data_IF_941620866423
#
_entry.id   IF_941620866423
#
_cell.length_a   1.000
_cell.length_b   1.000
_cell.length_c   1.000
_cell.angle_alpha   90.00
_cell.angle_beta   90.00
_cell.angle_gamma   90.00
#
_symmetry.space_group_name_H-M   'P 1'
#
loop_
_entity.id
_entity.type
_entity.pdbx_description
1 polymer ?
#
# COMPACT_ATOMS: atom_id res chain seq x y z
N UNK A 1 -10.94 -27.99 -3.19
CA UNK A 1 -9.84 -27.94 -2.60
C UNK A 1 -8.49 -27.41 -2.83
N UNK A 2 -7.75 -28.89 -3.47
CA UNK A 2 -6.39 -28.84 -4.32
C UNK A 2 -5.99 -27.83 -5.39
N UNK A 3 -7.33 -28.32 -6.62
CA UNK A 3 -7.12 -27.55 -8.02
C UNK A 3 -7.36 -25.89 -7.42
N UNK A 4 -8.10 -25.54 -6.51
CA UNK A 4 -7.99 -24.19 -6.17
C UNK A 4 -6.75 -23.32 -5.26
N UNK A 5 -6.11 -24.22 -4.39
CA UNK A 5 -4.51 -24.05 -4.06
C UNK A 5 -3.66 -23.68 -4.76
N UNK A 6 -3.98 -24.68 -6.62
CA UNK A 6 -2.97 -24.55 -7.73
C UNK A 6 -3.60 -23.50 -8.48
N UNK A 7 -4.18 -22.41 -7.88
CA UNK A 7 -4.61 -20.82 -8.30
C UNK A 7 -5.20 -21.66 -9.75
N UNK A 8 -6.38 -22.66 -9.76
CA UNK A 8 -7.43 -22.44 -10.82
C UNK A 8 -8.70 -21.94 -10.32
N UNK A 9 -9.24 -21.15 -11.40
CA UNK A 9 -10.72 -20.24 -11.26
C UNK A 9 -11.80 -21.68 -10.78
N UNK A 10 -12.74 -20.71 -9.78
CA UNK A 10 -13.57 -21.92 -9.40
C UNK A 10 -14.33 -22.30 -10.62
N UNK A 11 -14.79 -21.76 -11.56
CA UNK A 11 -15.31 -21.81 -12.91
C UNK A 11 -14.51 -23.11 -13.38
N UNK A 12 -13.53 -23.33 -14.02
CA UNK A 12 -12.72 -24.35 -14.39
C UNK A 12 -12.84 -25.42 -13.69
N UNK A 13 -12.60 -25.40 -12.21
CA UNK A 13 -11.98 -26.41 -11.14
C UNK A 13 -13.91 -26.82 -11.46
N UNK A 14 -15.20 -26.08 -11.76
CA UNK A 14 -16.39 -26.91 -12.20
C UNK A 14 -16.74 -27.63 -13.08
N UNK A 15 -16.01 -27.34 -14.13
CA UNK A 15 -16.17 -27.67 -15.26
C UNK A 15 -14.97 -29.04 -15.59
N UNK A 16 -14.21 -29.52 -14.65
CA UNK A 16 -13.38 -30.69 -14.58
C UNK A 16 -14.11 -31.31 -13.83
N UNK A 17 -15.05 -31.02 -12.61
CA UNK A 17 -15.88 -31.89 -11.80
C UNK A 17 -16.82 -32.47 -12.49
N UNK A 18 -17.45 -31.30 -13.77
CA UNK A 18 -18.74 -32.10 -13.78
C UNK A 18 -20.05 -31.25 -12.59
N UNK A 19 -19.51 -30.18 -12.33
CA UNK A 19 -20.56 -29.32 -11.70
C UNK A 19 -21.20 -28.06 -11.82
N UNK A 20 -22.18 -27.82 -11.39
CA UNK A 20 -22.50 -26.21 -10.93
C UNK A 20 -21.16 -25.53 -10.14
N UNK A 21 -20.96 -24.31 -11.01
CA UNK A 21 -19.71 -23.80 -10.21
C UNK A 21 -19.97 -23.23 -8.88
N UNK A 22 -21.64 -23.17 -8.22
CA UNK A 22 -22.21 -23.00 -7.14
C UNK A 22 -21.79 -23.47 -6.38
N UNK A 23 -22.15 -24.91 -6.36
CA UNK A 23 -21.56 -25.98 -5.50
C UNK A 23 -19.91 -25.96 -5.11
N UNK A 24 -18.93 -25.64 -6.11
CA UNK A 24 -17.92 -25.21 -5.55
C UNK A 24 -17.44 -24.39 -4.72
N UNK A 25 -18.46 -22.92 -5.13
CA UNK A 25 -18.55 -21.65 -4.04
C UNK A 25 -19.17 -22.24 -2.47
N UNK A 26 -20.01 -22.97 -2.71
CA UNK A 26 -20.47 -23.40 -1.20
C UNK A 26 -19.86 -24.43 -0.47
N UNK A 27 -18.79 -25.15 -1.06
CA UNK A 27 -18.10 -25.82 -0.25
C UNK A 27 -16.58 -24.87 -0.52
N UNK A 28 -16.11 -24.29 -1.32
CA UNK A 28 -14.99 -23.49 -1.03
C UNK A 28 -15.46 -22.51 -0.17
N UNK A 29 -16.33 -22.20 0.28
CA UNK A 29 -17.09 -20.97 1.31
C UNK A 29 -17.15 -21.47 2.46
N UNK A 30 -17.48 -22.23 2.77
CA UNK A 30 -17.70 -23.37 4.02
C UNK A 30 -16.30 -23.70 4.87
N UNK A 31 -15.58 -24.04 4.12
CA UNK A 31 -13.80 -24.60 4.40
C UNK A 31 -13.06 -23.04 5.07
N UNK A 32 -13.20 -21.88 4.12
CA UNK A 32 -12.83 -20.83 4.67
C UNK A 32 -13.43 -20.29 5.71
N UNK A 33 -14.79 -19.98 5.93
CA UNK A 33 -15.30 -20.02 7.15
C UNK A 33 -15.21 -20.56 8.55
N UNK A 34 -15.01 -21.99 8.38
CA UNK A 34 -14.62 -22.41 9.24
C UNK A 34 -13.30 -22.35 10.13
N UNK A 35 -12.14 -21.88 8.65
CA UNK A 35 -10.93 -22.06 9.22
C UNK A 35 -10.50 -20.65 9.60
N UNK A 36 -11.67 -19.62 9.43
CA UNK A 36 -11.66 -18.41 9.79
C UNK A 36 -11.83 -18.18 11.59
N UNK A 37 -13.18 -19.07 11.70
CA UNK A 37 -13.36 -19.28 13.08
C UNK A 37 -12.21 -19.56 14.12
N UNK A 38 -11.79 -20.33 13.60
CA UNK A 38 -10.63 -21.72 14.24
C UNK A 38 -8.75 -20.08 13.95
N UNK A 39 -9.23 -20.18 13.28
CA UNK A 39 -7.75 -18.83 13.09
C UNK A 39 -7.25 -18.17 14.11
N UNK A 40 -6.13 -18.08 14.79
CA UNK A 40 -5.65 -17.45 16.22
C UNK A 40 -4.77 -16.39 15.50
N UNK A 41 -4.91 -15.26 15.59
CA UNK A 41 -4.41 -14.28 15.94
C UNK A 41 -3.93 -13.42 16.70
N UNK A 42 -3.59 -14.10 18.00
CA UNK A 42 -3.31 -13.14 19.41
C UNK A 42 -2.13 -12.82 19.58
N UNK A 43 -0.96 -12.92 18.52
CA UNK A 43 0.03 -13.07 18.77
C UNK A 43 0.17 -11.47 18.22
N UNK A 44 -0.60 -11.09 17.66
CA UNK A 44 -0.60 -9.83 16.14
C UNK A 44 0.12 -8.35 17.39
N UNK A 45 1.30 -7.79 16.55
CA UNK A 45 1.77 -6.48 17.48
C UNK A 45 2.11 -5.18 16.64
N UNK A 46 2.34 -5.87 15.18
CA UNK A 46 2.46 -5.02 14.12
C UNK A 46 1.18 -5.31 12.96
N UNK A 47 0.25 -4.39 12.42
CA UNK A 47 -0.91 -4.42 11.83
C UNK A 47 -0.22 -4.07 10.66
N UNK A 48 -0.53 -4.24 9.30
CA UNK A 48 -0.73 -3.20 8.03
C UNK A 48 -2.07 -3.04 7.41
N UNK A 49 -2.20 -1.95 7.10
CA UNK A 49 -3.41 -1.59 6.37
C UNK A 49 -3.63 -1.28 5.11
N UNK A 50 -4.02 -1.81 3.76
CA UNK A 50 -4.33 -1.60 2.81
C UNK A 50 -5.35 -1.78 2.27
N UNK A 51 -5.83 -0.83 1.00
CA UNK A 51 -6.81 -1.52 0.35
C UNK A 51 -6.89 -2.19 -1.47
N UNK A 52 -7.93 -2.56 -2.01
CA UNK A 52 -7.12 -3.10 -3.02
C UNK A 52 -9.13 -3.31 -3.69
N UNK A 53 -8.89 -2.79 -5.00
CA UNK A 53 -9.65 -2.70 -5.80
C UNK A 53 -10.79 -4.03 -6.02
N UNK A 54 -11.69 -3.81 -5.57
CA UNK A 54 -12.73 -5.43 -6.02
C UNK A 54 -13.36 -5.18 -6.94
N UNK A 55 -13.94 -4.19 -7.51
CA UNK A 55 -14.62 -3.69 -8.91
C UNK A 55 -13.93 -2.40 -9.49
N UNK A 56 -14.28 -2.59 -10.85
CA UNK A 56 -14.48 -0.98 -11.29
C UNK A 56 -15.54 -0.10 -10.86
N UNK A 57 -15.14 1.51 -10.83
CA UNK A 57 -16.08 2.19 -9.85
C UNK A 57 -15.84 2.26 -8.55
N UNK A 58 -14.85 2.58 -8.02
CA UNK A 58 -14.35 2.56 -6.97
C UNK A 58 -15.28 2.11 -5.89
N UNK A 59 -14.78 0.25 -5.86
CA UNK A 59 -15.32 -0.72 -4.88
C UNK A 59 -14.15 -0.87 -4.78
N UNK A 60 -13.78 -0.72 -3.76
CA UNK A 60 -12.68 -1.16 -2.27
C UNK A 60 -12.89 -2.29 -1.38
N UNK A 61 -11.93 -2.92 -1.05
CA UNK A 61 -12.19 -4.01 0.11
C UNK A 61 -10.79 -3.38 1.09
N UNK A 62 -10.40 -3.25 2.35
CA UNK A 62 -9.63 -3.01 2.95
C UNK A 62 -9.20 -4.27 3.16
N UNK A 63 -7.84 -4.54 3.68
CA UNK A 63 -6.97 -5.69 4.32
C UNK A 63 -6.63 -5.18 5.56
N UNK A 64 -6.56 -6.40 6.55
CA UNK A 64 -6.08 -5.84 7.66
C UNK A 64 -5.15 -6.89 7.59
N UNK A 65 -3.14 -7.05 7.77
CA UNK A 65 -2.46 -7.67 7.60
C UNK A 65 -1.94 -7.56 8.99
N UNK A 66 -1.28 -9.20 9.39
CA UNK A 66 -0.31 -9.54 10.36
C UNK A 66 0.84 -9.10 9.85
N UNK A 67 2.05 -8.33 10.00
CA UNK A 67 2.76 -8.09 8.93
C UNK A 67 4.72 -8.91 9.26
N UNK A 68 4.64 -9.43 11.04
CA UNK A 68 4.99 -10.68 11.26
C UNK A 68 4.62 -12.13 10.99
N UNK A 69 3.41 -11.86 10.50
CA UNK A 69 2.89 -13.56 10.21
C UNK A 69 3.05 -13.68 8.33
N UNK A 70 2.80 -12.35 8.23
CA UNK A 70 3.11 -11.60 6.18
C UNK A 70 1.89 -12.60 5.54
N UNK A 71 0.60 -12.18 6.58
CA UNK A 71 -0.79 -12.71 6.19
C UNK A 71 -1.96 -11.82 6.45
N UNK A 72 -2.83 -11.79 5.76
CA UNK A 72 -4.36 -11.60 5.90
C UNK A 72 -4.78 -11.79 7.31
N UNK A 73 -5.33 -11.23 8.12
CA UNK A 73 -5.84 -11.74 9.14
C UNK A 73 -7.67 -10.89 9.35
N UNK A 74 -7.40 -10.00 8.85
CA UNK A 74 -8.94 -9.30 8.62
C UNK A 74 -9.56 -8.61 6.92
N UNK A 75 -10.45 -9.34 6.48
CA UNK A 75 -11.04 -8.43 5.40
C UNK A 75 -12.25 -7.35 5.24
N UNK A 76 -12.61 -6.50 5.09
CA UNK A 76 -13.90 -5.96 4.61
C UNK A 76 -14.02 -4.75 3.53
N UNK A 77 -15.24 -4.58 3.30
CA UNK A 77 -15.59 -3.85 2.23
C UNK A 77 -15.30 -2.37 2.57
N UNK A 78 -15.04 -1.37 1.68
CA UNK A 78 -15.21 -0.38 1.97
C UNK A 78 -13.85 0.29 1.81
N UNK A 79 -13.22 1.58 2.27
CA UNK A 79 -11.88 2.19 2.48
C UNK A 79 -12.01 3.37 3.42
N UNK A 80 -11.29 3.67 4.35
CA UNK A 80 -11.50 4.75 5.50
C UNK A 80 -11.68 4.18 6.83
N UNK A 81 -12.09 5.54 7.44
CA UNK A 81 -11.84 5.29 9.17
C UNK A 81 -12.52 4.27 9.50
N UNK A 82 -14.05 3.61 9.13
CA UNK A 82 -14.71 3.12 9.33
C UNK A 82 -14.49 1.49 9.07
N UNK A 83 -13.45 1.17 8.19
CA UNK A 83 -12.95 -0.15 8.00
C UNK A 83 -11.98 0.19 9.28
N UNK A 84 -11.16 0.69 9.92
CA UNK A 84 -10.28 0.61 10.92
C UNK A 84 -10.71 0.34 12.33
N UNK A 85 -12.30 0.81 12.11
CA UNK A 85 -13.34 0.22 13.53
C UNK A 85 -13.50 -1.08 12.92
N UNK A 86 -13.80 -1.65 11.83
CA UNK A 86 -14.08 -3.40 11.39
C UNK A 86 -12.97 -3.98 12.05
N UNK A 87 -11.59 -3.58 11.33
CA UNK A 87 -10.26 -4.45 11.81
C UNK A 87 -10.42 -4.48 13.72
N UNK A 88 -10.54 -3.22 14.08
CA UNK A 88 -10.12 -3.57 15.45
C UNK A 88 -11.47 -4.63 16.33
N UNK A 89 -13.07 -4.11 16.03
CA UNK A 89 -13.82 -5.03 16.73
C UNK A 89 -13.50 -6.78 16.22
N UNK A 90 -12.68 -6.95 15.02
CA UNK A 90 -12.56 -8.58 14.97
C UNK A 90 -11.24 -9.16 15.83
N UNK A 91 -10.24 -7.63 16.05
CA UNK A 91 -8.59 -8.24 17.04
C UNK A 91 -9.77 -8.42 18.58
N UNK A 92 -10.99 -7.79 19.23
CA UNK A 92 -11.01 -7.44 19.96
C UNK A 92 -12.53 -8.68 19.97
N UNK A 93 -12.86 -9.42 19.30
CA UNK A 93 -13.76 -10.48 19.11
C UNK A 93 -12.66 -11.94 19.34
N UNK A 94 -11.35 -11.54 19.30
CA UNK A 94 -10.81 -12.79 18.66
C UNK A 94 -9.74 -12.67 19.94
N UNK A 95 -9.88 -11.77 20.99
CA UNK A 95 -9.34 -11.79 22.09
C UNK A 95 -8.25 -11.07 22.43
N UNK A 96 -7.30 -10.22 21.67
CA UNK A 96 -6.52 -9.56 20.91
C UNK A 96 -6.66 -8.00 22.14
N UNK A 97 -5.80 -7.87 23.13
CA UNK A 97 -6.12 -6.42 23.96
C UNK A 97 -5.72 -5.39 23.26
N UNK A 98 -6.36 -4.76 23.64
CA UNK A 98 -6.47 -3.30 23.16
C UNK A 98 -5.41 -2.55 23.09
N UNK A 99 -4.29 -2.85 23.51
CA UNK A 99 -2.60 -1.71 23.70
C UNK A 99 -1.90 -2.86 23.02
N UNK A 100 -2.11 -3.93 22.31
CA UNK A 100 -1.46 -5.10 21.65
C UNK A 100 -0.92 -4.52 20.49
N UNK A 101 -1.22 -4.09 19.47
CA UNK A 101 -1.11 -3.31 18.18
C UNK A 101 -0.27 -2.09 18.80
N UNK A 102 1.23 -2.47 18.65
CA UNK A 102 1.84 -1.34 18.72
C UNK A 102 2.50 -0.56 17.84
N UNK A 103 2.28 -1.07 16.30
CA UNK A 103 2.78 -0.88 15.15
C UNK A 103 1.63 -0.73 14.13
N UNK A 104 1.19 0.40 13.05
CA UNK A 104 0.45 0.20 12.26
C UNK A 104 0.93 0.98 11.25
N UNK A 105 1.37 0.32 10.25
CA UNK A 105 1.67 0.66 8.81
C UNK A 105 0.39 1.00 8.01
N UNK A 106 0.52 1.73 7.29
CA UNK A 106 -0.52 2.48 6.40
C UNK A 106 0.12 3.27 5.13
N UNK A 107 -1.44 3.75 4.08
CA UNK A 107 -1.24 4.89 3.03
C UNK A 107 -1.37 6.22 4.18
N UNK A 108 -0.68 7.13 3.73
CA UNK A 108 -0.87 8.44 3.87
C UNK A 108 -2.49 9.01 3.33
N UNK A 109 -3.69 8.31 3.80
CA UNK A 109 -4.77 8.52 3.59
C UNK A 109 -5.32 9.22 4.48
N UNK A 110 -6.16 10.52 4.73
CA UNK A 110 -6.25 11.26 5.78
C UNK A 110 -7.42 10.31 6.39
N UNK A 111 -8.44 9.21 5.67
CA UNK A 111 -9.44 8.73 6.44
C UNK A 111 -8.79 7.72 7.08
N UNK A 112 -7.99 6.86 6.83
CA UNK A 112 -6.57 6.06 7.42
C UNK A 112 -6.30 6.57 8.91
N UNK A 113 -5.69 7.83 8.48
CA UNK A 113 -5.10 8.63 9.65
C UNK A 113 -5.95 8.95 11.03
N UNK A 114 -7.36 9.68 10.45
CA UNK A 114 -8.50 9.53 11.21
C UNK A 114 -8.93 8.48 12.30
N UNK A 115 -8.99 7.11 11.30
CA UNK A 115 -9.26 6.03 11.94
C UNK A 115 -8.02 5.14 13.00
N UNK A 116 -6.89 5.32 12.47
CA UNK A 116 -6.08 4.89 13.35
C UNK A 116 -5.71 5.50 14.63
N UNK A 117 -5.84 6.73 14.57
CA UNK A 117 -5.67 7.54 15.42
C UNK A 117 -6.98 7.70 16.83
N UNK A 118 -8.15 7.16 16.17
CA UNK A 118 -9.42 6.91 16.90
C UNK A 118 -9.07 5.32 17.72
N UNK A 119 -9.14 4.29 16.77
CA UNK A 119 -9.08 2.99 16.91
C UNK A 119 -7.88 2.49 17.82
N UNK A 120 -6.40 3.23 17.53
CA UNK A 120 -5.43 2.29 17.80
C UNK A 120 -4.38 3.87 18.43
N UNK A 121 -5.04 4.33 19.08
CA UNK A 121 -4.12 5.58 19.81
C UNK A 121 -2.78 5.57 20.42
N UNK A 122 -2.27 4.15 20.59
CA UNK A 122 -1.43 3.74 20.91
C UNK A 122 -0.29 3.60 20.34
N UNK A 123 -0.80 3.30 18.94
CA UNK A 123 -0.33 2.39 17.79
C UNK A 123 1.17 3.38 17.29
N UNK A 124 2.32 3.37 17.01
CA UNK A 124 3.09 4.01 16.34
C UNK A 124 3.01 3.93 14.69
N UNK A 125 1.87 5.18 14.08
CA UNK A 125 1.85 4.97 12.85
C UNK A 125 3.11 5.22 11.82
N UNK A 126 3.57 4.45 10.78
CA UNK A 126 4.43 4.12 10.18
C UNK A 126 3.58 4.77 8.65
N UNK A 127 4.34 5.47 8.09
CA UNK A 127 3.54 5.43 6.45
C UNK A 127 4.54 5.23 5.26
N UNK A 128 4.10 4.35 4.33
CA UNK A 128 4.41 4.26 3.17
C UNK A 128 5.04 4.91 2.41
N UNK A 129 6.33 4.63 2.43
CA UNK A 129 7.59 5.25 1.63
C UNK A 129 7.25 5.61 -0.02
N UNK A 130 6.36 4.26 -0.96
CA UNK A 130 6.06 4.48 -1.48
C UNK A 130 4.61 5.94 -2.19
N UNK A 131 3.90 5.70 -0.94
CA UNK A 131 3.34 6.76 -0.96
C UNK A 131 3.36 8.47 -0.61
N UNK A 132 4.77 8.38 -0.06
CA UNK A 132 5.16 8.97 0.25
C UNK A 132 5.52 10.21 -1.03
N UNK A 133 6.95 8.80 -1.68
CA UNK A 133 7.64 9.13 -3.02
C UNK A 133 6.48 9.72 -4.34
N UNK A 134 5.39 8.82 -4.03
CA UNK A 134 4.60 9.40 -4.74
C UNK A 134 4.28 10.95 -4.98
N UNK A 135 3.50 11.26 -3.99
CA UNK A 135 3.07 13.29 -3.22
C UNK A 135 3.97 13.46 -4.26
N UNK A 136 5.68 13.43 -3.58
CA UNK A 136 6.98 13.85 -4.24
C UNK A 136 7.28 14.26 -5.95
N UNK A 137 6.58 12.89 -5.94
CA UNK A 137 6.77 12.99 -7.40
C UNK A 137 5.51 13.71 -8.60
N UNK A 138 4.32 13.65 -7.44
CA UNK A 138 3.09 14.28 -8.35
C UNK A 138 3.76 16.04 -8.16
N UNK A 139 4.18 16.44 -6.66
CA UNK A 139 5.03 18.11 -6.75
C UNK A 139 5.56 18.08 -8.02
N UNK A 140 6.87 16.88 -8.53
CA UNK A 140 7.60 17.33 -9.35
C UNK A 140 7.16 17.30 -10.76
N UNK A 141 5.88 16.71 -10.81
CA UNK A 141 5.28 16.55 -12.22
C UNK A 141 3.97 18.04 -12.76
N UNK A 142 3.60 18.50 -11.43
CA UNK A 142 3.26 19.79 -11.35
C UNK A 142 4.12 20.90 -11.90
N UNK A 143 5.53 21.00 -11.28
CA UNK A 143 6.31 21.82 -11.77
C UNK A 143 6.58 21.89 -12.89
N UNK A 144 6.59 20.93 -13.55
CA UNK A 144 6.98 20.52 -14.97
C UNK A 144 5.67 21.08 -15.77
N UNK A 145 4.37 20.99 -15.22
CA UNK A 145 3.43 20.74 -16.16
C UNK A 145 3.17 22.72 -16.36
N UNK A 146 3.49 23.31 -14.90
CA UNK A 146 3.43 24.65 -15.03
C UNK A 146 4.97 24.96 -15.84
N UNK A 147 5.76 25.01 -16.22
CA UNK A 147 6.43 25.61 -17.15
C UNK A 147 6.37 24.64 -18.49
N UNK A 148 5.73 23.39 -18.47
CA UNK A 148 4.80 23.23 -20.10
C UNK A 148 4.15 24.23 -20.92
N UNK A 149 3.48 25.21 -19.80
CA UNK A 149 2.84 26.22 -20.62
C UNK A 149 2.97 27.29 -21.25
N UNK A 150 4.00 27.11 -20.80
CA UNK A 150 5.22 27.99 -22.05
C UNK A 150 6.38 27.80 -22.54
N UNK A 151 6.37 26.32 -22.74
CA UNK A 151 7.69 25.55 -22.82
C UNK A 151 7.21 24.28 -23.56
N UNK A 152 6.34 24.18 -24.68
CA UNK A 152 6.02 22.86 -25.50
C UNK A 152 7.47 21.77 -25.61
N UNK A 153 8.41 21.80 -25.41
CA UNK A 153 9.47 21.08 -26.07
C UNK A 153 9.88 19.94 -24.67
N UNK A 154 9.06 20.41 -23.14
CA UNK A 154 8.69 19.46 -22.27
C UNK A 154 7.69 18.89 -21.91
N UNK A 155 7.25 18.22 -23.09
CA UNK A 155 6.07 16.98 -23.62
C UNK A 155 6.61 16.21 -24.35
N UNK A 156 6.20 15.44 -23.08
CA UNK A 156 7.05 13.96 -23.45
C UNK A 156 8.02 13.39 -22.30
N UNK A 157 8.44 14.19 -22.02
CA UNK A 157 9.53 14.31 -21.05
C UNK A 157 8.78 14.15 -19.28
N UNK A 158 7.54 13.89 -18.93
CA UNK A 158 7.40 13.37 -17.67
C UNK A 158 7.60 12.27 -16.92
N UNK A 159 8.33 11.21 -17.58
CA UNK A 159 9.31 10.21 -16.98
C UNK A 159 10.54 10.40 -17.11
N UNK A 160 11.16 11.53 -17.57
CA UNK A 160 12.63 12.23 -17.83
C UNK A 160 12.94 12.51 -16.16
N UNK A 161 12.07 13.43 -15.69
CA UNK A 161 12.00 14.25 -14.20
C UNK A 161 11.39 12.69 -12.69
N UNK A 162 10.21 11.79 -13.36
CA UNK A 162 9.92 11.22 -12.36
C UNK A 162 11.20 10.08 -11.98
N UNK A 163 11.47 9.55 -13.18
CA UNK A 163 12.63 8.03 -12.89
C UNK A 163 13.95 8.77 -11.64
N UNK A 164 14.18 7.78 -11.29
CA UNK A 164 15.92 8.41 -11.04
C UNK A 164 16.34 7.71 -11.66
N UNK A 165 17.81 8.79 -11.65
CA UNK A 165 18.78 9.27 -12.48
C UNK A 165 19.35 7.96 -13.11
N UNK A 166 19.72 6.96 -12.09
CA UNK A 166 20.34 5.34 -12.51
C UNK A 166 19.15 4.66 -13.54
N UNK A 167 17.98 5.05 -13.39
CA UNK A 167 17.11 4.34 -14.31
C UNK A 167 16.82 4.95 -15.34
N UNK A 168 17.35 6.29 -16.30
CA UNK A 168 17.36 6.52 -17.17
C UNK A 168 18.53 6.20 -18.13
N UNK A 169 17.86 5.99 -19.48
CA UNK A 169 18.59 5.79 -20.67
C UNK A 169 19.41 6.67 -21.19
N UNK A 170 20.92 6.36 -21.38
CA UNK A 170 21.77 7.97 -21.93
C UNK A 170 21.07 8.95 -22.46
N UNK A 171 19.88 8.91 -23.79
CA UNK A 171 19.43 9.52 -24.17
C UNK A 171 18.57 10.57 -22.95
N UNK A 172 18.53 9.95 -22.86
CA UNK A 172 17.38 10.42 -21.78
C UNK A 172 17.96 11.32 -20.57
N UNK A 173 19.32 10.72 -19.95
CA UNK A 173 20.18 11.34 -19.12
C UNK A 173 20.55 12.87 -19.59
N UNK A 174 20.99 12.94 -20.93
CA UNK A 174 22.06 14.02 -21.64
C UNK A 174 20.30 14.71 -21.71
N UNK A 175 19.50 14.45 -22.13
CA UNK A 175 18.18 15.31 -22.03
C UNK A 175 17.68 15.93 -20.95
N UNK A 176 17.52 15.12 -19.36
CA UNK A 176 17.41 15.96 -18.58
C UNK A 176 18.45 17.16 -17.78
N UNK A 177 19.84 16.45 -18.43
CA UNK A 177 20.98 17.28 -18.11
C UNK A 177 20.77 19.06 -19.00
N UNK A 178 20.42 18.65 -19.95
CA UNK A 178 20.20 20.26 -20.66
C UNK A 178 19.20 20.65 -19.89
N UNK A 179 17.69 20.01 -19.75
CA UNK A 179 16.65 21.00 -19.39
C UNK A 179 16.72 21.55 -18.01
N UNK A 180 17.51 20.49 -16.95
CA UNK A 180 17.46 21.24 -15.92
C UNK A 180 18.63 22.42 -16.13
N UNK A 181 19.14 22.98 -16.89
CA UNK A 181 20.30 24.05 -17.23
C UNK A 181 19.01 24.90 -17.76
N UNK A 182 18.61 24.47 -18.82
CA UNK A 182 17.49 25.51 -19.14
C UNK A 182 16.33 26.20 -18.55
N UNK A 183 16.38 25.56 -17.54
CA UNK A 183 14.84 25.51 -16.87
C UNK A 183 15.24 26.25 -15.82
N UNK A 184 15.82 26.90 -14.48
CA UNK A 184 16.43 26.88 -13.48
C UNK A 184 15.01 26.64 -12.14
N UNK A 185 13.93 26.79 -12.33
CA UNK A 185 12.89 26.44 -11.88
C UNK A 185 12.75 24.88 -11.62
N UNK A 186 12.83 23.82 -12.71
CA UNK A 186 12.59 23.08 -12.77
C UNK A 186 14.06 21.76 -12.56
N UNK A 187 15.06 22.44 -12.99
CA UNK A 187 16.48 21.96 -12.11
C UNK A 187 16.51 21.91 -10.69
N UNK A 188 16.13 23.23 -10.23
CA UNK A 188 15.99 23.46 -8.31
C UNK A 188 14.89 21.85 -7.71
N UNK A 189 13.85 21.90 -8.38
CA UNK A 189 13.00 20.69 -8.08
C UNK A 189 13.11 19.64 -8.66
N UNK A 190 14.05 19.02 -9.23
CA UNK A 190 14.33 18.22 -9.54
C UNK A 190 15.51 17.74 -8.49
N UNK A 191 16.64 18.85 -7.81
CA UNK A 191 17.33 18.68 -7.27
C UNK A 191 16.88 18.47 -5.76
N UNK A 192 16.08 19.26 -5.18
CA UNK A 192 14.94 18.83 -4.44
C UNK A 192 14.43 17.26 -3.97
N UNK A 193 13.68 17.18 -5.44
CA UNK A 193 13.35 15.51 -5.28
C UNK A 193 14.39 14.61 -5.14
N UNK A 194 15.66 14.70 -5.40
CA UNK A 194 16.84 13.95 -5.26
C UNK A 194 16.85 13.79 -3.90
N UNK A 195 17.18 15.29 -3.26
CA UNK A 195 17.97 14.94 -2.12
C UNK A 195 16.94 14.55 -1.32
N UNK A 196 15.35 14.69 -1.30
CA UNK A 196 14.65 13.81 -0.29
C UNK A 196 14.90 12.31 -0.23
N UNK A 197 15.34 11.72 -1.55
CA UNK A 197 15.27 10.52 -1.26
C UNK A 197 16.35 9.87 -0.42
N UNK A 198 17.16 10.77 0.13
CA UNK A 198 18.37 10.40 1.06
C UNK A 198 18.04 10.28 2.41
N UNK A 199 16.70 10.47 2.87
CA UNK A 199 15.77 10.58 3.62
C UNK A 199 16.07 9.01 4.45
N UNK A 200 15.35 8.09 3.31
CA UNK A 200 15.48 6.76 3.37
C UNK A 200 16.40 5.90 4.06
N UNK A 201 17.85 6.54 3.87
CA UNK A 201 19.43 6.26 3.72
C UNK A 201 19.38 6.75 5.13
N UNK A 202 18.86 7.49 6.04
CA UNK A 202 19.81 8.03 7.18
C UNK A 202 19.44 6.73 7.92
N UNK A 203 20.75 7.10 9.29
CA UNK A 203 20.48 5.94 10.03
C UNK A 203 19.75 5.62 11.44
N UNK A 204 19.51 7.11 11.75
CA UNK A 204 18.24 6.37 12.71
C UNK A 204 17.76 7.91 12.70
N UNK A 205 16.84 7.87 13.50
CA UNK A 205 15.39 8.69 14.01
C UNK A 205 16.05 10.29 13.80
N UNK A 206 17.09 10.49 14.88
CA UNK A 206 17.16 11.75 14.85
C UNK A 206 18.46 12.00 13.70
N UNK A 207 18.91 11.31 12.93
CA UNK A 207 19.49 12.09 11.77
C UNK A 207 18.28 12.40 10.58
N UNK A 208 17.86 11.62 10.69
CA UNK A 208 16.49 11.70 9.87
C UNK A 208 15.28 13.02 10.15
N UNK A 209 15.41 13.18 11.42
CA UNK A 209 14.48 14.95 11.74
C UNK A 209 15.34 15.76 11.22
N UNK A 210 16.44 15.69 11.40
CA UNK A 210 17.89 16.93 11.35
C UNK A 210 17.57 16.88 9.51
N UNK A 211 17.84 15.93 8.77
CA UNK A 211 17.66 15.75 7.23
C UNK A 211 16.06 16.51 6.98
N UNK A 212 14.94 16.05 7.24
CA UNK A 212 13.64 16.47 7.02
C UNK A 212 13.75 18.18 7.16
N UNK A 213 14.29 18.82 8.44
CA UNK A 213 14.22 19.81 8.97
C UNK A 213 15.14 21.03 7.88
N UNK A 214 16.60 20.65 7.52
CA UNK A 214 17.07 21.29 6.19
C UNK A 214 16.53 21.06 5.07
N UNK A 215 15.81 19.83 4.77
CA UNK A 215 15.24 19.81 3.76
C UNK A 215 14.05 21.24 3.43
N UNK A 216 13.22 20.77 4.45
CA UNK A 216 12.52 21.70 4.62
C UNK A 216 12.66 22.87 4.61
N UNK A 217 13.90 23.80 5.11
CA UNK A 217 14.13 25.06 4.91
C UNK A 217 14.50 25.48 3.84
N UNK A 218 15.36 24.22 2.69
CA UNK A 218 15.99 24.75 1.28
C UNK A 218 14.39 25.08 0.15
N UNK A 219 13.35 23.89 0.85
CA UNK A 219 12.27 24.11 0.08
C UNK A 219 11.41 25.55 0.21
N UNK A 220 11.65 25.72 1.73
CA UNK A 220 11.13 27.44 1.75
C UNK A 220 12.05 28.73 1.36
N UNK A 221 13.56 28.14 0.58
CA UNK A 221 14.44 29.06 -0.07
C UNK A 221 14.17 29.09 -1.56
N UNK A 222 13.65 27.94 -1.79
CA UNK A 222 13.58 27.14 -3.32
C UNK A 222 12.07 27.89 -4.05
N UNK A 223 11.05 28.33 -2.48
CA UNK A 223 9.53 28.95 -3.19
C UNK A 223 8.72 28.33 -4.00
N UNK A 224 9.17 26.92 -4.37
CA UNK A 224 8.68 26.25 -5.54
C UNK A 224 6.88 25.94 -4.65
N UNK A 225 5.83 26.73 -5.35
CA UNK A 225 4.75 26.58 -4.79
C UNK A 225 4.33 25.02 -4.67
N UNK A 226 4.28 24.18 -5.53
CA UNK A 226 4.11 22.54 -5.15
C UNK A 226 5.05 22.21 -4.17
N UNK A 227 6.36 22.17 -4.46
CA UNK A 227 7.38 21.42 -3.41
C UNK A 227 6.79 22.11 -1.72
N UNK A 228 6.47 23.47 -1.82
CA UNK A 228 5.56 23.83 -0.71
C UNK A 228 4.45 23.08 0.19
N UNK A 229 3.81 23.02 -0.67
CA UNK A 229 2.77 21.90 -0.57
C UNK A 229 3.20 20.67 0.04
N UNK A 230 4.20 20.19 -0.83
CA UNK A 230 4.71 18.84 -0.40
C UNK A 230 5.13 18.89 1.49
N UNK A 231 5.74 20.04 1.43
CA UNK A 231 6.64 19.78 2.69
C UNK A 231 5.75 20.49 3.88
N UNK A 232 4.71 20.86 3.47
CA UNK A 232 3.34 21.04 4.33
C UNK A 232 2.80 19.76 5.10
N UNK A 233 2.63 18.92 3.96
CA UNK A 233 2.08 17.31 4.52
C UNK A 233 3.37 16.97 4.74
N UNK A 234 4.53 16.70 4.22
CA UNK A 234 5.92 16.00 5.31
C UNK A 234 5.67 16.70 6.87
N UNK A 235 5.65 17.91 6.90
CA UNK A 235 5.56 18.33 8.34
C UNK A 235 4.41 17.90 9.10
N UNK A 236 3.15 18.13 8.67
CA UNK A 236 1.64 17.47 9.04
C UNK A 236 1.77 16.04 9.47
N UNK A 237 2.79 15.36 9.05
CA UNK A 237 2.99 13.72 9.13
C UNK A 237 4.04 12.90 9.48
N UNK A 238 5.02 14.20 9.98
CA UNK A 238 6.60 13.82 10.27
C UNK A 238 6.53 13.02 11.13
N UNK A 239 6.05 12.54 12.11
CA UNK A 239 6.44 11.55 13.40
C UNK A 239 6.37 9.85 12.13
N UNK A 240 5.12 9.83 11.15
CA UNK A 240 5.39 8.76 10.59
C UNK A 240 6.21 8.80 9.40
N UNK A 241 6.46 9.70 8.80
CA UNK A 241 7.49 9.55 7.88
C UNK A 241 8.92 9.04 8.49
N UNK A 242 8.80 9.51 9.78
CA UNK A 242 10.56 9.23 10.53
C UNK A 242 11.07 7.84 10.91
N UNK A 243 9.20 7.59 11.39
CA UNK A 243 9.45 6.28 11.86
C UNK A 243 9.65 5.29 11.07
N UNK A 244 9.19 5.29 9.52
CA UNK A 244 9.80 4.26 8.60
C UNK A 244 11.48 4.33 8.77
N UNK A 245 12.03 4.99 9.37
CA UNK A 245 13.60 4.79 9.11
C UNK A 245 13.92 3.93 10.50
N UNK A 246 13.23 3.99 11.67
CA UNK A 246 13.59 3.71 12.44
C UNK A 246 13.12 1.96 12.73
N UNK A 247 11.82 1.94 12.21
CA UNK A 247 10.98 0.63 11.69
C UNK A 247 11.63 -0.03 10.33
N UNK A 248 12.32 0.31 9.58
CA UNK A 248 12.00 -0.34 8.03
C UNK A 248 10.95 -1.46 7.79
N UNK A 249 9.69 -0.61 8.25
CA UNK A 249 8.58 -1.13 7.96
C UNK A 249 8.35 -1.38 5.94
N UNK A 250 8.79 -1.97 5.33
CA UNK A 250 8.78 -2.21 4.45
C UNK A 250 7.06 -2.77 4.17
N UNK A 251 6.28 -2.07 2.42
CA UNK A 251 5.58 -2.54 2.54
C UNK A 251 4.95 -3.42 1.23
N UNK A 252 6.50 -3.98 1.36
CA UNK A 252 6.78 -5.33 0.50
C UNK A 252 5.45 -6.51 0.73
N UNK A 253 5.26 -6.35 1.71
CA UNK A 253 4.15 -7.60 2.06
C UNK A 253 3.20 -6.91 2.14
N UNK A 254 2.47 -5.70 2.08
CA UNK A 254 0.99 -5.79 1.67
C UNK A 254 1.21 -5.81 -0.12
N UNK A 255 2.28 -5.31 -0.83
CA UNK A 255 2.71 -5.52 -2.34
C UNK A 255 2.64 -6.38 -2.69
N UNK A 256 3.00 -7.34 -2.33
CA UNK A 256 2.61 -8.77 -2.23
C UNK A 256 1.62 -9.23 -2.67
N UNK A 257 0.77 -8.93 -1.48
CA UNK A 257 -0.45 -9.71 -1.19
C UNK A 257 -1.93 -9.03 -2.42
N UNK A 258 -1.55 -7.79 -2.16
CA UNK A 258 -2.12 -7.25 -3.47
C UNK A 258 -1.75 -7.22 -4.76
N UNK A 259 -0.97 -7.58 -4.68
CA UNK A 259 0.00 -8.53 -6.49
C UNK A 259 -0.91 -9.66 -6.36
N UNK A 260 -0.91 -11.20 -5.18
CA UNK A 260 -1.44 -12.00 -5.38
C UNK A 260 -3.20 -12.12 -5.49
N UNK A 261 -3.50 -10.86 -4.99
CA UNK A 261 -5.35 -10.86 -4.98
C UNK A 261 -5.41 -9.87 -6.42
N UNK A 262 -4.98 -9.41 -6.82
CA UNK A 262 -4.75 -8.99 -8.15
C UNK A 262 -4.44 -9.74 -9.40
N UNK A 263 -3.68 -10.60 -9.05
CA UNK A 263 -3.81 -11.55 -10.59
C UNK A 263 -4.76 -13.06 -10.05
N UNK A 264 -5.03 -13.37 -8.92
CA UNK A 264 -6.61 -14.22 -8.73
C UNK A 264 -7.40 -13.28 -9.50
N UNK A 265 -7.71 -12.46 -8.64
CA UNK A 265 -9.23 -11.46 -9.84
C UNK A 265 -8.86 -11.36 -11.04
N UNK A 266 -7.91 -11.17 -11.77
CA UNK A 266 -7.55 -11.41 -13.33
C UNK A 266 -7.89 -12.29 -13.72
N UNK A 267 -7.43 -13.82 -13.52
CA UNK A 267 -7.56 -15.00 -13.81
C UNK A 267 -9.11 -15.93 -13.60
N UNK A 268 -9.62 -14.80 -12.72
CA UNK A 268 -11.16 -15.32 -12.43
C UNK A 268 -12.00 -14.21 -13.11
N UNK A 269 -11.53 -13.38 -13.58
CA UNK A 269 -11.59 -12.14 -15.16
C UNK A 269 -12.88 -11.25 -14.09
N UNK A 270 -12.57 -11.12 -12.58
CA UNK A 270 -13.32 -10.59 -11.62
C UNK A 270 -14.30 -11.30 -10.90
N UNK A 271 -14.80 -11.13 -9.62
CA UNK A 271 -15.51 -11.77 -8.77
C UNK A 271 -16.93 -10.71 -8.72
N UNK A 272 -18.14 -11.71 -8.94
CA UNK A 272 -19.43 -10.57 -9.14
C UNK A 272 -19.89 -10.62 -7.96
N UNK A 273 -19.79 -11.77 -6.64
CA UNK A 273 -19.92 -11.93 -5.45
C UNK A 273 -19.17 -11.17 -4.60
N UNK A 274 -19.09 -10.30 -3.92
CA UNK A 274 -17.54 -9.79 -3.38
C UNK A 274 -17.37 -10.69 -2.08
N UNK A 275 -18.26 -11.42 -1.38
CA UNK A 275 -18.02 -12.40 -0.50
C UNK A 275 -16.99 -13.63 -1.16
N UNK A 276 -17.56 -14.30 -2.16
CA UNK A 276 -16.60 -14.77 -2.72
C UNK A 276 -14.86 -13.99 -2.76
N UNK A 277 -15.00 -13.23 -3.60
CA UNK A 277 -13.84 -12.50 -3.57
C UNK A 277 -12.77 -12.51 -2.07
N UNK A 278 -13.71 -12.15 -1.04
CA UNK A 278 -13.29 -11.66 0.49
C UNK A 278 -12.45 -13.29 0.62
N UNK A 279 -13.18 -14.29 0.11
CA UNK A 279 -12.97 -15.45 0.99
C UNK A 279 -11.53 -16.25 -0.16
N UNK A 280 -11.68 -15.62 -0.96
CA UNK A 280 -10.60 -15.90 -1.52
C UNK A 280 -9.37 -15.36 -1.36
N UNK A 281 -9.31 -14.13 -1.39
CA UNK A 281 -8.43 -13.37 -0.29
C UNK A 281 -7.81 -13.93 0.56
N UNK A 282 -8.89 -14.40 1.73
CA UNK A 282 -7.94 -15.34 3.06
C UNK A 282 -7.50 -16.56 2.72
N UNK A 283 -8.12 -17.07 1.29
CA UNK A 283 -7.63 -18.53 1.02
C UNK A 283 -6.01 -18.65 0.31
N UNK A 284 -6.25 -17.22 -0.03
CA UNK A 284 -4.53 -17.19 -0.94
C UNK A 284 -3.77 -16.40 0.28
N UNK A 285 -3.98 -15.42 0.99
CA UNK A 285 -3.10 -14.63 2.09
C UNK A 285 -3.27 -14.57 2.99
N UNK A 286 -4.23 -15.77 3.84
CA UNK A 286 -4.39 -16.21 5.36
C UNK A 286 -3.49 -16.83 6.11
N UNK A 287 -2.85 -17.64 5.11
CA UNK A 287 -2.14 -18.98 5.42
C UNK A 287 -2.90 -19.36 6.82
N UNK A 288 -4.20 -19.77 6.81
CA UNK A 288 -4.78 -20.46 7.49
C UNK A 288 -4.45 -21.87 7.27
N UNK A 289 -5.37 -22.75 8.53
CA UNK A 289 -4.82 -23.99 8.56
C UNK A 289 -6.63 -24.43 7.95
N UNK A 290 -6.35 -25.75 7.53
CA UNK A 290 -7.71 -26.14 6.96
C UNK A 290 -7.53 -27.63 7.31
N UNK A 291 -8.80 -28.15 7.79
CA UNK A 291 -9.16 -29.75 8.56
C UNK A 291 -10.21 -30.13 7.83
N UNK A 292 -9.72 -30.30 5.81
CA UNK A 292 -10.83 -30.63 5.41
C UNK A 292 -10.10 -32.40 5.14
N UNK A 293 -11.38 -33.14 5.29
CA UNK A 293 -11.06 -34.34 5.12
C UNK A 293 -9.68 -35.00 3.87
N UNK A 294 -8.57 -35.13 3.92
CA UNK A 294 -8.10 -36.00 2.29
C UNK A 294 -8.39 -37.10 2.01
N UNK A 295 -9.25 -37.17 1.43
CA UNK A 295 -9.33 -38.70 0.66
C UNK A 295 -8.73 -38.76 -0.87
N UNK A 296 -7.10 -39.03 -0.58
CA UNK A 296 -6.56 -39.69 -1.00
C UNK A 296 -6.74 -41.46 -1.28
N UNK A 297 -7.37 -42.45 -1.83
CA UNK A 297 -6.87 -43.32 -2.24
C UNK A 297 -6.62 -43.65 -3.68
#
# INVERSE_FOLDING_TARGET
MALIEREMPVNRVAEILGVNPQRVWTVFNHWIEKARQSDDVSTITRLGVDETSSKKGHKYVTLGVDLDASRVIHVCEGKGKATLKNIKEHLEKKGVPEDQVTQLSMDLSASFIAGATTYFPDAEITFDRFHVVKLLNEAMDKVRKDERKEHDELKGHKYTFLKNRQNLSDKKEKSLAEMIQLYPTLGEAYRLKVLFNDLWEMPDKPAACAFLTEWCNEVEAAKISAFMTFAKTVKAHWSGIVHFVESHITNGILEGINSKVQLAKRRARGYRNIHNFINMIYFLCGKMKFDYPLYFT
#
